data_IF_452358672382
#
_entry.id   IF_452358672382
#
_cell.length_a   1.000
_cell.length_b   1.000
_cell.length_c   1.000
_cell.angle_alpha   90.00
_cell.angle_beta   90.00
_cell.angle_gamma   90.00
#
_symmetry.space_group_name_H-M   'P 1'
#
loop_
_entity.id
_entity.type
_entity.pdbx_description
1 polymer ?
#
# COMPACT_ATOMS: atom_id res chain seq x y z
N UNK A 1 -6.02 -14.49 -58.23
CA UNK A 1 -6.80 -13.01 -57.56
C UNK A 1 -7.74 -13.89 -56.43
N UNK A 2 -6.69 -13.77 -55.28
CA UNK A 2 -5.90 -12.33 -54.39
C UNK A 2 -6.72 -11.89 -53.06
N UNK A 3 -7.13 -12.67 -52.38
CA UNK A 3 -7.80 -11.64 -51.17
C UNK A 3 -7.13 -12.44 -49.88
N UNK A 4 -5.58 -11.96 -49.86
CA UNK A 4 -4.99 -11.81 -48.40
C UNK A 4 -5.29 -10.96 -48.10
N UNK A 5 -5.25 -10.82 -46.74
CA UNK A 5 -4.80 -10.13 -45.73
C UNK A 5 -4.60 -8.58 -45.53
N UNK A 6 -5.30 -8.00 -45.35
CA UNK A 6 -5.94 -6.78 -45.10
C UNK A 6 -6.22 -7.02 -43.11
N UNK A 7 -5.30 -8.10 -42.64
CA UNK A 7 -5.32 -7.78 -40.91
C UNK A 7 -4.39 -6.76 -41.29
N UNK A 8 -5.03 -5.58 -40.70
CA UNK A 8 -4.10 -4.07 -39.94
C UNK A 8 -4.37 -4.74 -38.68
N UNK A 9 -3.16 -5.20 -38.57
CA UNK A 9 -2.04 -4.79 -36.93
C UNK A 9 -2.00 -3.68 -36.79
N UNK A 10 -3.21 -2.76 -36.00
CA UNK A 10 -2.94 -1.51 -36.05
C UNK A 10 -1.67 -0.88 -34.60
N UNK A 11 -0.41 -0.28 -35.28
CA UNK A 11 0.83 -0.45 -34.20
C UNK A 11 0.62 0.36 -33.09
N UNK A 12 -0.18 1.50 -33.22
CA UNK A 12 -0.87 2.24 -32.19
C UNK A 12 -1.28 2.11 -31.05
N UNK A 13 -2.23 0.87 -30.90
CA UNK A 13 -2.97 0.30 -29.97
C UNK A 13 -2.14 0.11 -28.65
N UNK A 14 -0.98 -0.03 -28.62
CA UNK A 14 -0.24 -0.26 -27.09
C UNK A 14 0.11 0.68 -26.87
N UNK A 15 0.74 1.91 -27.22
CA UNK A 15 1.51 2.96 -26.55
C UNK A 15 0.23 4.07 -26.56
N UNK A 16 -0.90 4.32 -27.02
CA UNK A 16 -1.94 4.77 -27.17
C UNK A 16 -3.27 4.42 -25.66
N UNK A 17 -2.64 2.73 -25.25
CA UNK A 17 -3.06 2.41 -23.99
C UNK A 17 -2.44 2.83 -23.09
N UNK A 18 -0.95 2.74 -23.15
CA UNK A 18 -0.50 3.26 -21.99
C UNK A 18 -0.26 4.81 -21.57
N UNK A 19 -0.33 5.26 -22.85
CA UNK A 19 -0.86 6.43 -22.43
C UNK A 19 -1.62 7.35 -21.77
N UNK A 20 -3.34 6.40 -21.84
CA UNK A 20 -4.45 6.74 -21.10
C UNK A 20 -3.94 6.05 -19.97
N UNK A 21 -3.93 4.94 -19.92
CA UNK A 21 -3.56 4.12 -18.19
C UNK A 21 -2.85 5.16 -17.43
N UNK A 22 -1.92 6.00 -18.29
CA UNK A 22 -0.49 6.93 -17.16
C UNK A 22 -1.74 8.30 -16.53
N UNK A 23 -2.73 8.54 -17.70
CA UNK A 23 -3.37 9.40 -17.40
C UNK A 23 -4.24 9.12 -16.63
N UNK A 24 -4.83 8.26 -16.28
CA UNK A 24 -6.02 7.83 -15.43
C UNK A 24 -5.51 7.32 -14.12
N UNK A 25 -4.24 6.90 -14.19
CA UNK A 25 -3.68 7.31 -12.41
C UNK A 25 -3.07 8.25 -12.08
N UNK A 26 -2.80 9.39 -12.88
CA UNK A 26 -2.47 10.73 -12.59
C UNK A 26 -3.66 11.04 -11.88
N UNK A 27 -4.64 11.16 -12.67
CA UNK A 27 -6.02 11.91 -12.05
C UNK A 27 -6.30 11.31 -10.77
N UNK A 28 -6.43 9.55 -10.60
CA UNK A 28 -6.98 9.29 -9.41
C UNK A 28 -5.85 9.45 -8.90
N UNK A 29 -4.55 9.86 -8.19
CA UNK A 29 -3.95 9.82 -7.58
C UNK A 29 -3.91 11.69 -6.79
N UNK A 30 -4.11 12.33 -7.84
CA UNK A 30 -4.50 13.95 -7.90
C UNK A 30 -5.91 14.36 -6.95
N UNK A 31 -6.96 12.76 -7.58
CA UNK A 31 -8.07 12.69 -6.63
C UNK A 31 -7.74 12.28 -5.03
N UNK A 32 -6.88 11.94 -5.48
CA UNK A 32 -6.52 10.77 -3.57
C UNK A 32 -5.80 12.02 -2.82
N UNK A 33 -4.54 12.72 -3.00
CA UNK A 33 -4.31 13.73 -2.23
C UNK A 33 -4.82 14.99 -1.84
N UNK A 34 -6.15 15.17 -3.04
CA UNK A 34 -6.89 16.78 -3.05
C UNK A 34 -7.92 16.29 -1.41
N UNK A 35 -8.63 15.29 -1.07
CA UNK A 35 -9.09 15.03 -0.43
C UNK A 35 -8.37 15.17 1.21
N UNK A 36 -7.31 14.73 1.77
CA UNK A 36 -6.36 14.69 2.72
C UNK A 36 -6.40 16.20 2.83
N UNK A 37 -5.98 16.62 1.76
CA UNK A 37 -5.13 18.36 1.60
C UNK A 37 -5.92 19.18 2.15
N UNK A 38 -7.38 19.05 1.58
CA UNK A 38 -9.00 19.68 1.83
C UNK A 38 -9.26 19.45 3.29
N UNK A 39 -9.31 18.25 3.62
CA UNK A 39 -9.34 17.56 5.51
C UNK A 39 -8.45 18.76 6.09
N UNK A 40 -6.63 19.16 5.96
CA UNK A 40 -5.64 19.53 6.73
C UNK A 40 -6.31 21.05 6.52
N UNK A 41 -6.51 22.19 5.19
CA UNK A 41 -6.89 23.18 4.74
C UNK A 41 -7.99 23.25 5.89
N UNK A 42 -8.88 22.37 6.25
CA UNK A 42 -10.31 22.81 6.60
C UNK A 42 -10.34 23.00 8.10
N UNK A 43 -9.32 21.95 8.33
CA UNK A 43 -9.03 21.85 9.98
C UNK A 43 -8.40 23.03 10.80
N UNK A 44 -7.18 23.17 9.80
CA UNK A 44 -6.20 24.67 10.32
C UNK A 44 -7.07 26.16 10.18
N UNK A 45 -7.62 26.18 8.97
CA UNK A 45 -8.43 27.45 8.86
C UNK A 45 -9.03 27.65 10.26
N UNK A 46 -10.45 26.23 10.44
CA UNK A 46 -11.30 26.60 11.61
C UNK A 46 -10.17 26.59 12.77
N UNK A 47 -9.15 26.04 13.20
CA UNK A 47 -8.54 26.44 14.07
C UNK A 47 -8.28 27.80 14.56
N UNK A 48 -7.69 28.11 12.83
CA UNK A 48 -6.88 29.77 13.39
C UNK A 48 -8.40 30.67 13.28
N UNK A 49 -9.29 30.42 12.89
CA UNK A 49 -10.57 31.42 12.38
C UNK A 49 -10.96 30.99 14.16
N UNK A 50 -11.80 30.60 14.68
CA UNK A 50 -12.46 30.22 15.91
C UNK A 50 -11.11 29.43 16.96
N UNK A 51 -10.23 29.90 17.46
CA UNK A 51 -8.95 29.88 18.12
C UNK A 51 -9.56 30.14 19.51
N UNK A 52 -10.07 31.36 19.65
CA UNK A 52 -10.39 31.48 21.51
C UNK A 52 -12.03 30.84 21.60
N UNK A 53 -12.63 30.45 20.79
CA UNK A 53 -13.94 29.66 20.91
C UNK A 53 -14.51 28.09 20.89
N UNK A 54 -13.03 27.36 20.43
CA UNK A 54 -12.90 25.44 20.28
C UNK A 54 -12.30 25.49 21.82
N UNK A 55 -12.93 24.64 22.53
CA UNK A 55 -12.05 24.25 23.50
C UNK A 55 -11.26 23.36 23.24
N UNK A 56 -10.55 23.00 25.09
CA UNK A 56 -9.00 22.31 24.21
C UNK A 56 -9.41 21.05 23.78
N UNK A 57 -10.50 20.06 24.49
CA UNK A 57 -10.54 19.09 23.56
C UNK A 57 -10.93 19.06 22.16
N UNK A 58 -11.89 19.35 21.90
CA UNK A 58 -11.90 19.82 20.81
C UNK A 58 -10.47 20.54 19.57
N UNK A 59 -10.25 20.87 20.36
CA UNK A 59 -8.65 21.21 19.11
C UNK A 59 -8.29 20.29 19.75
N UNK A 60 -8.07 19.56 20.59
CA UNK A 60 -7.34 17.88 20.00
C UNK A 60 -7.34 16.94 19.20
N UNK A 61 -8.73 17.51 18.94
CA UNK A 61 -9.70 16.26 18.06
C UNK A 61 -9.14 17.08 16.60
N UNK A 62 -9.34 17.98 16.37
CA UNK A 62 -8.92 18.73 14.86
C UNK A 62 -7.56 18.23 14.62
N UNK A 63 -6.76 18.87 15.72
CA UNK A 63 -5.23 17.88 15.87
C UNK A 63 -4.64 16.80 15.20
N UNK A 64 -5.71 15.81 15.84
CA UNK A 64 -5.29 14.09 15.47
C UNK A 64 -6.05 13.98 14.45
N UNK A 65 -7.10 14.96 13.62
CA UNK A 65 -7.74 14.86 12.11
C UNK A 65 -6.50 15.30 11.28
N UNK A 66 -5.91 16.35 11.77
CA UNK A 66 -4.67 16.82 10.72
C UNK A 66 -3.72 15.82 10.72
N UNK A 67 -3.21 15.48 11.81
CA UNK A 67 -2.04 14.16 11.87
C UNK A 67 -2.68 13.15 11.18
N UNK A 68 -3.98 12.73 11.09
CA UNK A 68 -4.55 11.81 10.07
C UNK A 68 -4.36 11.71 9.14
N UNK A 69 -4.71 12.84 8.28
CA UNK A 69 -4.89 13.28 6.76
C UNK A 69 -3.61 13.90 6.43
N UNK A 70 -2.63 14.12 7.08
CA UNK A 70 -0.96 14.11 6.86
C UNK A 70 -0.55 12.51 7.15
N UNK A 71 -0.77 11.95 7.70
CA UNK A 71 -0.10 10.42 7.36
C UNK A 71 -0.73 9.76 6.07
N UNK A 72 -1.62 10.04 5.88
CA UNK A 72 -2.83 9.51 4.59
C UNK A 72 -2.35 9.89 2.92
N UNK A 73 -1.69 11.54 3.37
CA UNK A 73 -1.21 12.54 1.92
C UNK A 73 0.10 11.96 1.85
N UNK A 74 0.97 11.34 3.20
CA UNK A 74 2.52 10.56 3.02
C UNK A 74 2.56 9.30 2.43
N UNK A 75 1.55 8.61 2.54
CA UNK A 75 1.02 7.34 2.03
C UNK A 75 0.83 7.38 0.42
N UNK A 76 -0.09 7.92 -0.04
CA UNK A 76 -0.74 7.91 -1.14
C UNK A 76 0.81 8.69 -2.02
N UNK A 77 1.70 9.59 -1.68
CA UNK A 77 2.85 10.13 -2.14
C UNK A 77 3.90 9.20 -1.68
N UNK A 78 4.34 8.19 -1.37
CA UNK A 78 5.30 6.94 -1.10
C UNK A 78 4.50 5.83 -2.30
N UNK A 79 3.11 5.74 -2.55
CA UNK A 79 2.36 4.66 -2.95
C UNK A 79 3.07 4.97 -4.64
N UNK A 80 2.63 6.51 -4.88
CA UNK A 80 3.44 7.26 -6.20
C UNK A 80 4.56 7.03 -6.54
N UNK A 81 5.74 7.13 -5.51
CA UNK A 81 7.20 6.87 -5.62
C UNK A 81 7.36 5.42 -5.90
N UNK A 82 7.23 4.67 -5.02
CA UNK A 82 6.93 3.19 -5.41
C UNK A 82 6.94 2.43 -6.96
N UNK A 83 5.56 3.60 -7.31
CA UNK A 83 5.07 3.35 -8.98
C UNK A 83 5.83 3.53 -9.70
N UNK A 84 7.44 4.99 -9.84
CA UNK A 84 8.03 5.58 -10.55
C UNK A 84 8.60 4.25 -10.75
N UNK A 85 9.09 3.80 -9.60
CA UNK A 85 10.22 3.11 -9.27
C UNK A 85 10.51 1.82 -10.25
N UNK A 86 8.77 1.49 -10.02
CA UNK A 86 8.38 -0.10 -11.04
C UNK A 86 8.53 0.16 -12.39
N UNK A 87 8.13 1.87 -12.45
CA UNK A 87 8.34 2.25 -14.35
C UNK A 87 8.95 2.15 -15.07
N UNK A 88 10.49 2.62 -14.09
CA UNK A 88 11.92 2.63 -14.87
C UNK A 88 12.65 1.26 -15.04
N UNK A 89 11.98 0.36 -14.52
CA UNK A 89 12.65 -0.92 -14.62
C UNK A 89 13.89 -0.86 -12.65
N UNK A 90 13.85 -0.11 -12.46
CA UNK A 90 14.59 -0.05 -11.25
C UNK A 90 14.69 -0.40 -9.84
N UNK A 91 13.23 -2.05 -9.74
CA UNK A 91 13.47 -2.82 -8.58
C UNK A 91 14.96 -3.61 -8.81
N UNK A 92 15.27 -2.87 -7.55
CA UNK A 92 16.28 -4.21 -7.28
C UNK A 92 15.90 -4.53 -6.53
N UNK A 93 15.57 -6.09 -6.63
CA UNK A 93 15.32 -6.99 -5.64
C UNK A 93 16.52 -7.60 -5.24
N UNK A 94 16.71 -7.61 -3.40
CA UNK A 94 17.43 -7.95 -2.71
C UNK A 94 16.87 -9.12 -1.96
N UNK A 95 17.79 -10.27 -2.88
CA UNK A 95 17.60 -11.68 -2.57
C UNK A 95 18.28 -11.64 -1.32
N UNK A 96 17.92 -12.21 -0.12
CA UNK A 96 18.68 -12.28 1.00
C UNK A 96 17.92 -13.51 1.79
N UNK A 97 18.81 -14.70 2.19
CA UNK A 97 18.02 -15.83 2.86
C UNK A 97 17.08 -15.50 4.17
N UNK A 98 15.94 -15.82 3.88
CA UNK A 98 14.31 -15.51 4.19
C UNK A 98 13.47 -16.37 4.96
N UNK A 99 13.49 -16.68 6.26
CA UNK A 99 12.70 -17.65 6.76
C UNK A 99 11.20 -16.74 6.85
N UNK A 100 10.50 -17.75 5.95
CA UNK A 100 9.19 -17.16 5.28
C UNK A 100 8.32 -17.51 6.81
N UNK A 101 8.08 -18.79 7.46
CA UNK A 101 7.68 -19.09 8.44
C UNK A 101 7.85 -17.96 9.53
N UNK A 102 8.57 -17.93 9.61
CA UNK A 102 9.09 -16.25 10.80
C UNK A 102 8.46 -15.51 10.23
N UNK A 103 8.69 -14.72 9.04
CA UNK A 103 8.27 -13.42 8.34
C UNK A 103 6.79 -13.35 8.99
N UNK A 104 5.81 -14.63 8.48
CA UNK A 104 4.45 -14.58 8.84
C UNK A 104 3.95 -14.91 9.70
N UNK A 105 4.67 -15.44 10.79
CA UNK A 105 4.26 -15.04 12.26
C UNK A 105 4.74 -13.45 12.66
N UNK A 106 5.68 -13.00 12.45
CA UNK A 106 5.68 -11.44 12.85
C UNK A 106 4.88 -10.83 12.59
N UNK A 107 3.91 -11.12 10.61
CA UNK A 107 2.92 -10.33 10.36
C UNK A 107 1.93 -10.69 11.04
N UNK A 108 1.41 -11.97 11.11
CA UNK A 108 -0.15 -12.23 12.38
C UNK A 108 0.32 -11.58 13.60
N UNK A 109 1.69 -11.57 14.14
CA UNK A 109 1.74 -10.69 15.78
C UNK A 109 1.48 -9.15 15.36
N UNK A 110 1.98 -9.06 14.62
CA UNK A 110 1.21 -7.33 14.35
C UNK A 110 -0.17 -7.31 14.30
N UNK A 111 -0.60 -7.91 13.08
CA UNK A 111 -2.35 -7.91 12.87
C UNK A 111 -2.69 -8.02 14.13
N UNK A 112 -2.74 -9.74 15.10
CA UNK A 112 -3.26 -9.67 16.45
C UNK A 112 -3.26 -8.48 17.57
N UNK A 113 -1.58 -7.79 17.59
CA UNK A 113 -1.64 -6.93 18.49
C UNK A 113 -2.87 -5.65 17.87
N UNK A 114 -2.76 -5.18 16.68
CA UNK A 114 -3.83 -4.28 16.23
C UNK A 114 -5.24 -4.75 16.12
N UNK A 115 -5.52 -5.81 16.30
CA UNK A 115 -7.38 -6.51 16.64
C UNK A 115 -7.44 -6.59 18.33
N UNK A 116 -6.75 -7.14 18.88
CA UNK A 116 -6.73 -6.62 20.44
C UNK A 116 -6.88 -5.06 21.07
N UNK A 117 -6.23 -4.47 20.32
CA UNK A 117 -6.68 -3.15 21.07
C UNK A 117 -7.95 -2.73 20.78
N UNK A 118 -9.04 -3.59 19.70
CA UNK A 118 -10.37 -3.23 19.66
C UNK A 118 -11.33 -4.64 20.84
N UNK A 119 -11.60 -3.97 21.92
CA UNK A 119 -11.54 -4.84 22.73
C UNK A 119 -13.47 -5.73 22.32
N UNK A 120 -14.10 -5.60 20.83
CA UNK A 120 -15.28 -6.40 20.60
C UNK A 120 -15.28 -7.86 19.64
N UNK A 121 -14.17 -7.92 19.12
CA UNK A 121 -13.95 -9.02 18.42
C UNK A 121 -12.92 -9.91 18.59
N UNK A 122 -12.96 -11.04 19.28
CA UNK A 122 -11.76 -12.22 19.69
C UNK A 122 -12.00 -12.82 17.95
N UNK A 123 -10.40 -12.59 17.27
CA UNK A 123 -10.21 -13.26 16.52
C UNK A 123 -9.33 -14.21 16.53
N UNK A 124 -9.00 -15.20 16.21
CA UNK A 124 -7.53 -16.66 16.44
C UNK A 124 -7.00 -16.30 14.69
N UNK A 125 -5.98 -16.28 14.71
CA UNK A 125 -4.98 -16.45 13.52
C UNK A 125 -4.14 -17.90 13.49
N UNK A 126 -4.37 -19.07 12.26
CA UNK A 126 -3.68 -20.17 11.83
C UNK A 126 -2.82 -19.99 10.84
N UNK A 127 -1.60 -20.33 11.58
CA UNK A 127 -0.41 -20.16 10.10
C UNK A 127 -0.69 -22.03 9.62
N UNK A 128 -0.73 -21.96 8.50
CA UNK A 128 -0.70 -23.66 7.91
C UNK A 128 0.27 -23.23 6.94
N UNK A 129 1.53 -23.87 6.76
CA UNK A 129 2.23 -24.28 5.66
C UNK A 129 1.86 -25.41 5.25
N UNK A 130 1.77 -25.13 3.41
CA UNK A 130 1.08 -26.09 2.53
C UNK A 130 2.37 -26.42 1.93
N UNK A 131 2.25 -27.18 1.27
CA UNK A 131 3.46 -27.89 0.44
C UNK A 131 4.85 -28.38 0.90
N UNK A 132 5.31 -28.30 2.41
CA UNK A 132 6.19 -28.93 2.82
C UNK A 132 6.86 -29.65 2.18
N UNK A 133 8.60 -29.83 1.66
CA UNK A 133 9.01 -30.98 1.19
C UNK A 133 9.17 -31.98 2.36
N UNK A 134 8.95 -33.14 2.05
CA UNK A 134 9.08 -34.83 2.94
C UNK A 134 10.34 -34.02 3.89
N UNK A 135 11.62 -33.46 3.43
CA UNK A 135 12.93 -33.37 3.61
C UNK A 135 13.25 -32.10 4.59
N UNK A 136 12.59 -31.17 4.69
CA UNK A 136 12.94 -29.71 5.62
C UNK A 136 12.47 -30.41 6.95
N UNK A 137 13.71 -29.82 7.48
CA UNK A 137 13.32 -29.85 9.58
C UNK A 137 12.70 -28.27 9.69
N UNK A 138 11.81 -28.76 10.81
CA UNK A 138 10.87 -28.12 11.31
C UNK A 138 11.47 -26.92 11.73
N UNK A 139 11.74 -25.54 11.01
CA UNK A 139 11.87 -24.49 11.18
C UNK A 139 12.99 -23.14 10.06
N UNK A 140 13.65 -24.09 9.44
CA UNK A 140 14.16 -23.86 8.01
C UNK A 140 13.92 -23.74 6.72
N UNK A 141 12.84 -22.67 6.81
CA UNK A 141 11.88 -22.67 5.70
C UNK A 141 12.70 -21.53 4.99
N UNK A 142 13.87 -21.27 4.53
CA UNK A 142 14.47 -20.44 4.12
C UNK A 142 14.67 -20.63 2.64
N UNK A 143 14.15 -19.52 1.82
CA UNK A 143 14.58 -18.93 0.62
C UNK A 143 15.01 -17.79 0.52
N UNK A 144 15.23 -17.64 -0.61
CA UNK A 144 16.24 -16.62 -1.29
C UNK A 144 15.10 -15.91 -1.84
N UNK A 145 14.55 -14.75 -1.23
CA UNK A 145 13.43 -13.67 -1.18
C UNK A 145 13.97 -12.17 -0.92
N UNK A 146 13.32 -11.26 -1.38
CA UNK A 146 13.38 -10.06 -1.13
C UNK A 146 12.64 -9.79 0.59
N UNK A 147 12.88 -9.68 1.52
CA UNK A 147 12.07 -9.90 2.92
C UNK A 147 11.47 -8.81 2.96
N UNK A 148 12.02 -7.36 2.94
CA UNK A 148 11.24 -6.29 2.98
C UNK A 148 9.93 -6.51 1.93
N UNK A 149 9.90 -6.52 0.55
CA UNK A 149 8.56 -7.13 -0.62
C UNK A 149 7.37 -8.08 0.13
N UNK A 150 8.19 -9.15 0.67
CA UNK A 150 7.82 -10.55 1.19
C UNK A 150 7.04 -10.14 2.48
N UNK A 151 7.30 -8.71 3.45
CA UNK A 151 6.66 -8.25 4.37
C UNK A 151 5.27 -7.16 3.94
N UNK A 152 6.12 -6.80 3.22
CA UNK A 152 5.13 -5.56 2.34
C UNK A 152 3.58 -6.55 2.38
N UNK A 153 3.65 -7.38 1.75
CA UNK A 153 2.54 -8.15 0.77
C UNK A 153 1.77 -8.66 1.97
N UNK A 154 2.49 -9.35 2.80
CA UNK A 154 1.68 -10.09 3.95
C UNK A 154 1.05 -9.25 4.63
N UNK A 155 1.55 -8.18 5.04
CA UNK A 155 0.43 -6.76 5.85
C UNK A 155 -0.60 -6.37 5.44
N UNK A 156 -0.68 -6.41 3.95
CA UNK A 156 -1.49 -6.03 2.66
C UNK A 156 -3.23 -7.10 2.77
N UNK A 157 -2.48 -8.98 2.99
CA UNK A 157 -3.74 -9.85 2.96
C UNK A 157 -4.13 -9.91 4.47
#
# INVERSE_FOLDING_TARGET
MGKQDEQRDDPLAPEVTMELLKAELLATVSHELRSPLASIKGYTSTLLRHSRRISSEERQEFLLAIAEACNRLETSINRLLEMSELEIGTIRIERAPTNVAHLAREAMTAVEQRVAARPQNMFSFNLRLVDVPSSSEPGEYVIMADQRRLREVLDRS
#
